data_IF_643469823975
#
_entry.id   IF_643469823975
#
_cell.length_a   1.000
_cell.length_b   1.000
_cell.length_c   1.000
_cell.angle_alpha   90.00
_cell.angle_beta   90.00
_cell.angle_gamma   90.00
#
_symmetry.space_group_name_H-M   'P 1'
#
loop_
_entity.id
_entity.type
_entity.pdbx_description
1 polymer ?
#
# COMPACT_ATOMS: atom_id res chain seq x y z
N UNK A 1 0.59 5.53 19.25
CA UNK A 1 0.88 4.39 18.60
C UNK A 1 -0.42 3.74 19.63
N UNK A 2 -1.20 2.69 18.87
CA UNK A 2 -1.84 1.97 19.40
C UNK A 2 -1.91 0.45 19.14
N UNK A 3 -2.62 -0.25 20.61
CA UNK A 3 -2.60 -1.96 20.06
C UNK A 3 -4.19 -2.06 19.60
N UNK A 4 -4.13 -2.89 18.38
CA UNK A 4 -5.33 -3.59 17.99
C UNK A 4 -4.86 -5.12 17.92
N UNK A 5 -6.39 -5.64 18.74
CA UNK A 5 -6.12 -7.00 19.17
C UNK A 5 -6.39 -7.84 18.17
N UNK A 6 -7.14 -8.10 17.03
CA UNK A 6 -7.91 -8.46 15.93
C UNK A 6 -7.41 -8.18 14.41
N UNK A 7 -6.29 -8.72 14.08
CA UNK A 7 -5.46 -9.07 14.91
C UNK A 7 -4.39 -8.42 15.22
N UNK A 8 -3.68 -8.91 16.33
CA UNK A 8 -2.65 -8.35 17.17
C UNK A 8 -1.81 -7.44 16.36
N UNK A 9 -1.76 -5.74 16.21
CA UNK A 9 -1.27 -5.13 15.35
C UNK A 9 -0.95 -3.53 16.11
N UNK A 10 -0.05 -2.83 15.60
CA UNK A 10 0.42 -1.34 16.48
C UNK A 10 0.07 -0.68 15.27
N UNK A 11 -0.46 0.22 15.18
CA UNK A 11 -0.58 1.64 13.86
C UNK A 11 -1.01 3.43 14.80
N UNK A 12 -0.21 4.05 13.39
CA UNK A 12 -0.43 5.36 14.47
C UNK A 12 -1.80 5.82 14.10
N UNK A 13 -2.41 6.54 15.01
CA UNK A 13 -3.99 7.34 15.42
C UNK A 13 -3.27 8.43 15.62
N UNK A 14 -3.87 9.34 14.76
CA UNK A 14 -4.23 10.73 15.62
C UNK A 14 -5.85 11.05 15.91
N UNK A 15 -5.69 11.63 17.31
CA UNK A 15 -6.90 12.26 18.05
C UNK A 15 -7.48 13.03 17.38
N UNK A 16 -8.89 13.49 16.65
CA UNK A 16 -9.18 14.63 16.24
C UNK A 16 -9.43 15.50 17.58
N UNK A 17 -9.41 16.52 16.94
CA UNK A 17 -9.59 17.41 18.25
C UNK A 17 -9.48 17.62 19.64
N UNK A 18 -8.26 16.42 19.77
CA UNK A 18 -7.66 15.94 21.57
C UNK A 18 -8.72 14.98 21.91
N UNK A 19 -9.76 14.45 21.42
CA UNK A 19 -10.97 13.19 21.76
C UNK A 19 -9.83 11.73 21.10
N UNK A 20 -9.21 11.15 21.82
CA UNK A 20 -8.90 9.92 21.41
C UNK A 20 -9.84 8.81 20.93
N UNK A 21 -11.33 8.91 21.34
CA UNK A 21 -12.57 8.25 20.90
C UNK A 21 -12.97 8.23 19.35
N UNK A 22 -12.45 9.29 19.18
CA UNK A 22 -12.86 9.62 17.56
C UNK A 22 -11.06 9.37 16.57
N UNK A 23 -10.63 8.86 17.12
CA UNK A 23 -8.95 8.98 16.82
C UNK A 23 -9.05 7.87 15.05
N UNK A 24 -8.59 8.32 13.90
CA UNK A 24 -8.45 7.80 13.06
C UNK A 24 -7.08 7.87 12.66
N UNK A 25 -6.52 6.63 12.00
CA UNK A 25 -5.20 6.03 11.33
C UNK A 25 -5.14 7.05 10.42
N UNK A 26 -3.54 7.18 10.68
CA UNK A 26 -2.84 7.83 9.80
C UNK A 26 -2.49 7.47 8.65
N UNK A 27 -3.14 8.05 7.66
CA UNK A 27 -2.85 7.74 6.20
C UNK A 27 -1.35 8.75 5.78
N UNK A 28 0.05 8.24 5.16
CA UNK A 28 0.96 8.77 4.61
C UNK A 28 0.64 8.51 2.97
N UNK A 29 1.07 9.94 2.58
CA UNK A 29 1.34 10.10 1.08
C UNK A 29 2.32 10.04 0.52
N UNK A 30 3.03 9.45 -0.44
CA UNK A 30 4.27 8.91 -1.04
C UNK A 30 4.10 8.81 -2.40
N UNK A 31 5.29 9.74 -3.33
CA UNK A 31 5.08 10.03 -4.61
C UNK A 31 6.48 9.41 -4.95
N UNK A 32 6.38 8.74 -6.19
CA UNK A 32 7.71 7.75 -6.98
C UNK A 32 7.53 7.40 -7.95
N UNK A 33 8.35 6.47 -8.70
CA UNK A 33 8.45 5.74 -10.11
C UNK A 33 7.80 4.57 -9.86
N UNK A 34 7.06 4.01 -10.23
CA UNK A 34 7.13 2.41 -9.95
C UNK A 34 8.39 1.34 -10.36
N UNK A 35 8.55 0.94 -9.92
CA UNK A 35 9.95 0.11 -9.92
C UNK A 35 9.78 -1.28 -10.35
N UNK A 36 8.89 -2.10 -9.53
CA UNK A 36 8.12 -3.76 -9.40
C UNK A 36 6.78 -3.55 -8.98
N UNK A 37 5.70 -4.86 -9.59
CA UNK A 37 4.61 -4.10 -9.43
C UNK A 37 4.06 -6.43 -9.15
N UNK A 38 2.91 -6.19 -8.30
CA UNK A 38 1.81 -7.54 -8.04
C UNK A 38 1.02 -7.17 -7.57
N UNK A 39 -0.15 -6.43 -8.57
CA UNK A 39 -1.19 -6.17 -8.75
C UNK A 39 -2.12 -7.20 -9.45
N UNK A 40 -3.44 -7.13 -8.49
CA UNK A 40 -4.46 -7.53 -9.27
C UNK A 40 -4.68 -7.19 -11.20
N UNK A 41 -5.06 -7.92 -11.67
CA UNK A 41 -6.39 -8.98 -11.99
C UNK A 41 -5.29 -10.32 -11.76
N UNK A 42 -5.49 -11.61 -11.04
CA UNK A 42 -5.15 -12.64 -11.28
C UNK A 42 -4.99 -13.71 -12.56
N UNK A 43 -3.86 -13.89 -13.16
CA UNK A 43 -4.64 -14.30 -14.50
C UNK A 43 -4.25 -16.05 -13.94
N UNK A 44 -3.86 -16.52 -13.58
CA UNK A 44 -4.36 -17.55 -13.13
C UNK A 44 -4.51 -18.19 -11.58
N UNK A 45 -5.09 -19.39 -11.16
CA UNK A 45 -5.10 -19.92 -9.45
C UNK A 45 -3.62 -19.82 -9.10
N UNK A 46 -2.80 -19.42 -7.89
CA UNK A 46 -1.63 -20.02 -7.63
C UNK A 46 -1.77 -21.53 -7.23
N UNK A 47 -0.77 -21.77 -7.65
CA UNK A 47 -0.46 -23.54 -7.57
C UNK A 47 0.10 -23.05 -6.13
N UNK A 48 -0.59 -23.46 -5.24
CA UNK A 48 -0.04 -23.49 -3.95
C UNK A 48 -1.26 -24.23 -3.21
N UNK A 49 -1.04 -24.86 -1.76
CA UNK A 49 -2.11 -24.76 -1.24
C UNK A 49 -2.78 -24.01 -0.54
N UNK A 50 -4.63 -24.24 -0.73
CA UNK A 50 -5.54 -23.00 0.19
C UNK A 50 -5.16 -22.49 1.39
N UNK A 51 -4.27 -23.17 2.31
CA UNK A 51 -4.35 -22.30 3.68
C UNK A 51 -2.79 -21.70 2.91
N UNK A 52 -2.49 -21.36 2.12
CA UNK A 52 -1.15 -20.18 2.16
C UNK A 52 -2.10 -19.29 1.07
N UNK A 53 -3.35 -19.32 1.11
CA UNK A 53 -3.97 -18.36 -0.10
C UNK A 53 -4.14 -16.68 1.16
N UNK A 54 -4.00 -16.93 2.58
CA UNK A 54 -3.97 -15.83 3.59
C UNK A 54 -2.87 -14.80 3.20
N UNK A 55 -1.57 -15.49 2.69
CA UNK A 55 -0.39 -15.29 2.55
C UNK A 55 -0.32 -14.31 1.15
N UNK A 56 -1.03 -14.59 0.15
CA UNK A 56 -1.47 -13.54 -0.95
C UNK A 56 -1.33 -12.21 -1.25
N UNK A 57 -1.09 -11.55 -1.24
CA UNK A 57 -0.26 -9.78 -1.36
C UNK A 57 -0.90 -9.28 -2.89
N UNK A 58 -0.93 -7.99 -2.75
CA UNK A 58 -1.12 -7.33 -3.35
C UNK A 58 -0.20 -5.99 -3.00
N UNK A 59 0.78 -5.20 -4.31
CA UNK A 59 1.75 -5.12 -3.55
C UNK A 59 2.95 -3.97 -4.75
N UNK A 60 3.65 -2.77 -4.06
CA UNK A 60 3.99 -2.29 -5.43
C UNK A 60 5.54 -1.63 -4.64
N UNK A 61 6.74 -1.50 -5.26
CA UNK A 61 7.64 -0.81 -4.93
C UNK A 61 8.20 0.16 -5.62
N UNK A 62 8.02 1.41 -5.11
CA UNK A 62 8.79 2.67 -6.07
C UNK A 62 9.81 3.02 -5.66
N UNK A 63 10.78 3.49 -6.37
CA UNK A 63 11.45 4.47 -5.87
C UNK A 63 11.58 5.87 -6.58
N UNK A 64 12.22 6.95 -5.85
CA UNK A 64 12.42 8.36 -5.94
C UNK A 64 13.73 8.63 -7.41
N UNK A 65 14.66 7.79 -7.92
CA UNK A 65 15.65 8.43 -8.35
C UNK A 65 16.60 9.62 -7.81
N UNK A 66 17.05 9.47 -6.72
CA UNK A 66 17.39 10.04 -5.53
C UNK A 66 16.46 11.45 -5.67
N UNK A 67 15.57 11.70 -5.76
CA UNK A 67 15.02 13.10 -6.10
C UNK A 67 14.27 13.84 -4.21
N UNK A 68 15.03 14.37 -3.77
CA UNK A 68 14.55 15.18 -2.69
C UNK A 68 13.12 15.00 -1.98
N UNK A 69 12.70 14.75 -2.56
CA UNK A 69 10.74 14.66 -1.87
C UNK A 69 10.84 13.18 -1.63
N UNK A 70 11.47 12.54 -2.66
CA UNK A 70 11.42 10.73 -2.07
C UNK A 70 12.39 10.41 -0.91
N UNK A 71 13.56 10.91 -0.66
CA UNK A 71 14.67 10.58 0.22
C UNK A 71 13.96 11.37 1.56
N UNK A 72 13.11 12.51 1.65
CA UNK A 72 12.59 13.11 2.75
C UNK A 72 11.34 12.17 2.96
N UNK A 73 10.54 11.50 2.19
CA UNK A 73 9.61 10.22 2.42
C UNK A 73 10.50 9.25 3.25
N UNK A 74 11.84 8.88 2.82
CA UNK A 74 12.54 7.36 3.34
C UNK A 74 12.69 8.46 4.95
N UNK A 75 13.07 9.47 4.93
CA UNK A 75 13.60 10.09 6.25
C UNK A 75 12.36 9.51 7.00
N UNK A 76 11.00 10.97 7.20
CA UNK A 76 10.01 10.56 7.21
C UNK A 76 9.47 9.47 8.07
N UNK A 77 9.63 7.92 7.12
CA UNK A 77 9.32 6.73 7.26
C UNK A 77 10.38 5.72 8.04
N UNK A 78 11.80 6.40 8.61
CA UNK A 78 12.69 6.12 9.40
C UNK A 78 12.07 6.82 10.95
N UNK A 79 11.93 8.15 10.89
CA UNK A 79 10.83 8.55 11.85
C UNK A 79 10.05 7.90 12.48
N UNK A 80 9.41 7.89 11.43
CA UNK A 80 8.46 6.60 12.10
C UNK A 80 8.65 5.31 12.61
N UNK A 81 9.49 4.66 12.04
CA UNK A 81 10.26 3.76 12.59
C UNK A 81 10.41 3.81 14.41
N UNK A 82 11.80 5.07 14.45
CA UNK A 82 11.85 4.81 15.56
C UNK A 82 10.41 6.04 16.66
N UNK A 83 9.80 5.83 16.50
CA UNK A 83 8.48 6.33 17.15
C UNK A 83 8.07 5.03 17.41
N UNK A 84 7.52 3.59 16.49
CA UNK A 84 7.32 2.50 16.78
C UNK A 84 8.45 1.91 17.50
N UNK A 85 9.64 1.74 17.76
CA UNK A 85 10.81 1.39 18.29
C UNK A 85 10.87 1.75 20.02
N UNK A 86 10.41 3.03 20.24
CA UNK A 86 10.53 3.18 21.93
C UNK A 86 9.29 2.51 22.07
N UNK A 87 8.36 1.98 21.79
CA UNK A 87 6.93 1.24 22.39
C UNK A 87 7.27 0.02 22.97
N UNK A 88 8.52 -0.79 22.22
CA UNK A 88 9.05 -2.13 22.41
C UNK A 88 10.47 -1.89 23.31
N UNK A 89 10.35 -3.32 23.87
CA UNK A 89 11.75 -3.18 24.75
C UNK A 89 13.14 -3.92 23.10
N UNK A 90 14.50 -3.52 23.89
CA UNK A 90 15.58 -3.29 22.97
C UNK A 90 15.77 -4.75 22.45
N UNK A 91 15.97 -4.14 20.99
CA UNK A 91 16.27 -5.53 20.42
C UNK A 91 14.92 -6.18 19.56
N UNK A 92 13.66 -6.20 20.33
CA UNK A 92 12.73 -6.69 19.84
C UNK A 92 11.58 -5.99 18.22
N UNK A 93 12.19 -4.87 18.00
CA UNK A 93 11.88 -4.48 16.62
C UNK A 93 13.09 -4.86 15.82
N UNK A 94 11.90 -5.57 14.65
CA UNK A 94 13.20 -5.80 13.49
C UNK A 94 13.72 -4.80 12.96
N UNK A 95 15.13 -4.48 11.96
CA UNK A 95 15.41 -3.43 11.47
C UNK A 95 14.74 -2.82 10.35
N UNK A 96 14.36 -2.09 10.06
CA UNK A 96 13.66 -1.54 8.43
C UNK A 96 14.46 -1.47 7.81
N UNK A 97 14.18 -2.39 6.88
CA UNK A 97 15.16 -2.16 5.27
C UNK A 97 14.09 -1.42 4.43
N UNK A 98 14.52 -0.17 3.87
CA UNK A 98 14.01 0.54 2.96
C UNK A 98 14.87 -0.08 1.88
N UNK A 99 15.69 -0.88 2.11
CA UNK A 99 16.58 -0.85 1.06
C UNK A 99 17.02 -2.10 0.91
N UNK A 100 16.87 -2.56 -0.22
CA UNK A 100 17.42 -3.48 -1.15
C UNK A 100 18.69 -3.36 -1.48
N UNK A 101 19.56 -3.19 -0.94
CA UNK A 101 21.12 -2.08 -0.87
C UNK A 101 22.07 -3.33 -1.68
N UNK A 102 21.43 -3.26 -3.10
CA UNK A 102 22.57 -4.07 -3.53
C UNK A 102 23.87 -2.83 -4.55
N UNK A 103 24.90 -2.56 -4.41
CA UNK A 103 25.55 -1.37 -4.86
C UNK A 103 25.31 -0.76 -5.48
N UNK A 104 24.35 -1.00 -6.50
CA UNK A 104 23.60 -0.18 -7.79
C UNK A 104 22.35 -0.09 -8.00
N UNK A 105 22.00 0.11 -6.59
CA UNK A 105 20.46 -0.47 -6.47
C UNK A 105 19.66 1.08 -5.94
N UNK A 106 19.03 2.39 -6.70
CA UNK A 106 18.31 3.52 -5.76
C UNK A 106 17.40 3.08 -4.32
N UNK A 107 17.32 3.35 -3.53
CA UNK A 107 16.52 4.11 -2.82
C UNK A 107 15.13 3.12 -2.90
N UNK A 108 14.61 2.50 -2.22
CA UNK A 108 13.10 1.82 -2.43
C UNK A 108 12.23 2.15 -2.10
N UNK A 109 11.33 1.98 -2.10
CA UNK A 109 9.74 2.04 -0.59
C UNK A 109 8.63 0.24 -1.19
N UNK A 110 8.74 -0.66 -0.34
CA UNK A 110 8.13 -1.46 -0.84
C UNK A 110 6.62 -1.30 0.16
N UNK A 111 5.34 -0.94 -0.46
CA UNK A 111 3.78 -0.97 0.41
C UNK A 111 3.06 -2.30 0.01
N UNK A 112 2.62 -3.36 0.49
CA UNK A 112 1.83 -4.20 0.43
C UNK A 112 0.43 -4.59 1.03
N UNK A 113 -0.38 -4.99 0.23
CA UNK A 113 -1.70 -5.38 1.21
C UNK A 113 -2.02 -6.81 0.89
N UNK A 114 -2.57 -7.52 2.25
CA UNK A 114 -3.31 -8.99 1.95
C UNK A 114 -4.16 -8.49 0.98
N UNK A 115 -4.60 -9.98 0.02
CA UNK A 115 -5.83 -10.02 -0.16
C UNK A 115 -6.97 -10.08 0.20
N UNK A 116 -6.73 -11.29 1.32
CA UNK A 116 -7.78 -12.09 2.30
C UNK A 116 -7.17 -12.12 3.45
N UNK A 117 -7.78 -12.21 4.64
CA UNK A 117 -7.44 -12.83 6.03
C UNK A 117 -8.25 -13.42 6.78
N UNK A 118 -8.24 -14.08 7.36
CA UNK A 118 -8.74 -15.14 8.23
C UNK A 118 -10.16 -14.28 8.44
N UNK A 119 -11.36 -15.35 8.24
CA UNK A 119 -12.79 -15.07 8.79
C UNK A 119 -12.85 -15.33 10.38
N UNK A 120 -12.76 -14.24 10.58
CA UNK A 120 -13.20 -14.27 12.10
C UNK A 120 -14.88 -13.49 12.23
N UNK A 121 -14.98 -12.36 12.81
CA UNK A 121 -16.35 -11.83 12.94
C UNK A 121 -16.74 -10.84 11.66
N UNK A 122 -15.62 -10.78 10.90
CA UNK A 122 -15.37 -9.94 9.56
C UNK A 122 -16.31 -10.06 8.72
N UNK A 123 -17.48 -9.31 7.53
CA UNK A 123 -17.95 -9.59 6.59
C UNK A 123 -16.82 -9.93 5.40
N UNK A 124 -17.26 -11.09 4.85
CA UNK A 124 -16.79 -10.73 2.92
C UNK A 124 -17.42 -9.33 2.46
N UNK A 125 -16.41 -8.66 2.05
CA UNK A 125 -16.70 -7.51 1.00
C UNK A 125 -16.49 -8.04 -0.57
N UNK A 126 -17.51 -7.94 -1.52
CA UNK A 126 -17.14 -8.50 -2.56
C UNK A 126 -16.07 -7.68 -3.61
N UNK A 127 -15.06 -8.11 -4.20
CA UNK A 127 -14.13 -8.18 -5.28
C UNK A 127 -14.90 -6.84 -6.06
N UNK A 128 -14.16 -5.96 -6.20
CA UNK A 128 -14.66 -4.85 -7.60
C UNK A 128 -14.48 -5.95 -9.00
N UNK A 129 -14.94 -5.49 -9.71
CA UNK A 129 -14.83 -6.43 -11.54
C UNK A 129 -13.65 -5.69 -12.01
N UNK A 130 -13.08 -4.83 -11.55
CA UNK A 130 -11.79 -4.25 -12.50
C UNK A 130 -10.10 -5.09 -11.65
N UNK A 131 -10.77 -5.51 -10.24
CA UNK A 131 -9.86 -6.45 -9.42
C UNK A 131 -9.88 -7.84 -9.97
N UNK A 132 -11.42 -8.41 -9.72
CA UNK A 132 -11.54 -9.77 -10.01
C UNK A 132 -12.43 -10.26 -11.13
N UNK A 133 -12.24 -9.57 -12.34
CA UNK A 133 -12.92 -9.73 -13.78
C UNK A 133 -12.92 -11.63 -13.90
N UNK A 134 -12.57 -12.42 -12.97
CA UNK A 134 -12.24 -14.08 -13.28
C UNK A 134 -13.12 -14.78 -12.44
N UNK A 135 -13.04 -13.51 -11.44
CA UNK A 135 -13.94 -14.43 -10.03
C UNK A 135 -12.48 -15.44 -8.96
N UNK A 136 -11.56 -15.52 -9.64
CA UNK A 136 -10.16 -16.11 -8.89
C UNK A 136 -9.64 -15.51 -7.72
N UNK A 137 -10.28 -14.74 -7.03
CA UNK A 137 -9.89 -14.02 -6.01
C UNK A 137 -11.12 -14.50 -4.85
N UNK A 138 -12.11 -14.38 -5.52
CA UNK A 138 -13.61 -14.89 -4.90
C UNK A 138 -13.40 -16.29 -4.73
N UNK A 139 -12.92 -17.18 -5.87
CA UNK A 139 -12.69 -18.82 -5.46
C UNK A 139 -11.75 -18.99 -4.06
N UNK A 140 -10.56 -18.07 -4.30
CA UNK A 140 -9.82 -18.10 -3.18
C UNK A 140 -10.25 -18.24 -1.61
N UNK A 141 -11.19 -16.60 -1.41
CA UNK A 141 -11.83 -16.71 -0.25
C UNK A 141 -12.72 -18.00 0.18
N UNK A 142 -13.29 -18.96 -0.35
CA UNK A 142 -13.54 -20.28 0.27
C UNK A 142 -14.02 -19.41 1.82
N UNK A 143 -15.04 -20.56 2.83
CA UNK A 143 -15.64 -20.50 3.71
C UNK A 143 -14.68 -19.73 5.04
N UNK A 144 -13.00 -20.36 4.75
CA UNK A 144 -12.38 -19.87 6.35
C UNK A 144 -11.58 -18.56 5.48
N UNK A 145 -11.61 -17.51 4.85
CA UNK A 145 -11.10 -16.26 4.36
C UNK A 145 -12.04 -15.58 3.92
N UNK A 146 -11.47 -13.77 4.23
CA UNK A 146 -12.88 -12.94 3.73
C UNK A 146 -11.75 -11.79 3.12
N UNK A 147 -12.61 -11.21 2.22
CA UNK A 147 -11.79 -9.87 1.86
C UNK A 147 -12.21 -8.65 2.81
N UNK A 148 -11.91 -7.71 3.07
CA UNK A 148 -12.55 -6.86 4.24
C UNK A 148 -12.38 -5.30 3.41
N UNK A 149 -12.49 -4.23 3.95
CA UNK A 149 -11.83 -2.79 3.39
C UNK A 149 -10.76 -2.76 3.66
N UNK A 150 -10.16 -3.12 5.23
CA UNK A 150 -8.84 -3.20 5.12
C UNK A 150 -7.77 -4.11 3.96
N UNK A 151 -8.48 -4.50 3.50
CA UNK A 151 -8.01 -5.06 2.20
C UNK A 151 -8.05 -4.49 0.55
N UNK A 152 -9.33 -3.78 0.62
CA UNK A 152 -9.12 -3.49 -0.60
C UNK A 152 -8.29 -2.13 -0.63
N UNK A 153 -7.87 -1.90 -2.42
CA UNK A 153 -6.96 -1.27 -2.40
C UNK A 153 -7.32 -0.10 -3.60
N UNK A 154 -7.72 1.24 -3.44
CA UNK A 154 -8.46 2.05 -4.37
C UNK A 154 -7.29 2.49 -5.43
N UNK A 155 -7.73 1.84 -6.72
CA UNK A 155 -6.69 2.01 -7.86
C UNK A 155 -7.40 3.66 -8.93
N UNK A 156 -6.61 4.59 -8.85
CA UNK A 156 -7.06 6.10 -9.77
C UNK A 156 -5.98 6.21 -10.43
N UNK A 157 -6.90 7.02 -11.39
CA UNK A 157 -6.08 7.96 -12.18
C UNK A 157 -6.16 9.51 -11.87
N UNK A 158 -5.02 10.04 -11.49
CA UNK A 158 -4.76 11.90 -11.64
C UNK A 158 -5.30 12.13 -13.24
N UNK A 159 -6.06 13.24 -13.05
CA UNK A 159 -6.31 13.65 -14.55
C UNK A 159 -6.07 15.65 -14.21
N UNK A 160 -5.70 16.33 -14.90
CA UNK A 160 -5.49 17.77 -15.34
C UNK A 160 -6.54 18.09 -16.31
N UNK A 161 -7.66 18.82 -16.10
CA UNK A 161 -8.85 19.68 -16.69
C UNK A 161 -7.97 20.66 -17.12
N UNK A 162 -8.76 21.55 -18.16
CA UNK A 162 -8.23 22.57 -18.78
C UNK A 162 -7.99 24.01 -17.85
N UNK A 163 -8.99 24.01 -16.63
CA UNK A 163 -9.15 25.09 -15.31
C UNK A 163 -8.30 24.32 -14.21
N UNK A 164 -6.78 23.71 -14.52
CA UNK A 164 -5.75 23.41 -13.57
C UNK A 164 -6.76 22.60 -12.51
N UNK A 165 -7.85 21.99 -12.36
CA UNK A 165 -8.40 21.40 -11.22
C UNK A 165 -7.94 19.79 -11.76
N UNK A 166 -7.83 18.71 -10.72
CA UNK A 166 -7.42 17.63 -11.07
C UNK A 166 -8.50 16.69 -10.54
N UNK A 167 -8.68 16.03 -11.30
CA UNK A 167 -10.03 14.82 -10.96
C UNK A 167 -9.18 13.76 -10.61
N UNK A 168 -9.82 12.58 -9.80
CA UNK A 168 -9.37 11.36 -10.00
C UNK A 168 -10.57 10.35 -10.74
N UNK A 169 -10.05 8.93 -11.15
CA UNK A 169 -10.66 8.45 -11.99
C UNK A 169 -10.75 7.23 -11.10
N UNK A 170 -11.64 6.18 -10.58
CA UNK A 170 -11.16 4.99 -10.92
C UNK A 170 -10.73 4.21 -12.10
N UNK A 171 -9.83 3.43 -11.92
CA UNK A 171 -8.93 2.33 -12.99
C UNK A 171 -8.86 1.40 -12.45
N UNK A 172 -8.29 0.19 -13.61
CA UNK A 172 -8.09 -1.29 -12.78
C UNK A 172 -6.82 -0.93 -12.78
N UNK A 173 -6.47 -1.96 -12.03
CA UNK A 173 -4.64 -2.59 -11.35
C UNK A 173 -3.68 -2.52 -13.09
N UNK A 174 -4.42 -2.97 -13.65
CA UNK A 174 -4.07 -3.67 -14.90
C UNK A 174 -3.13 -1.83 -15.48
N UNK A 175 -3.63 -1.36 -15.58
CA UNK A 175 -3.41 0.46 -15.85
C UNK A 175 -1.97 0.58 -16.00
N UNK A 176 -1.46 0.32 -14.58
CA UNK A 176 -0.33 0.71 -14.44
C UNK A 176 0.37 0.18 -14.85
N UNK A 177 1.54 0.36 -15.03
CA UNK A 177 3.25 -0.06 -15.62
C UNK A 177 4.52 0.10 -14.77
N UNK A 178 5.28 -0.41 -14.85
CA UNK A 178 6.89 -0.41 -14.76
C UNK A 178 7.40 1.09 -15.61
N UNK A 179 7.89 2.31 -14.64
CA UNK A 179 8.49 3.55 -15.13
C UNK A 179 6.94 4.71 -14.81
N UNK A 180 6.08 4.15 -14.25
CA UNK A 180 4.82 5.09 -14.16
C UNK A 180 5.16 6.13 -12.68
N UNK A 181 4.93 7.65 -12.92
CA UNK A 181 4.87 8.36 -11.89
C UNK A 181 3.30 8.13 -11.19
N UNK A 182 3.63 7.72 -9.98
CA UNK A 182 2.11 7.52 -9.05
C UNK A 182 2.63 7.82 -7.69
N UNK A 183 1.38 8.50 -7.27
CA UNK A 183 1.35 8.90 -5.67
C UNK A 183 0.63 7.01 -4.78
N UNK A 184 1.65 6.80 -3.86
CA UNK A 184 0.14 5.88 -2.82
C UNK A 184 0.20 6.31 -1.81
N UNK A 185 -0.66 6.28 -1.48
CA UNK A 185 -1.21 5.86 0.08
C UNK A 185 -0.63 4.65 0.91
N UNK A 186 -0.47 4.86 1.95
CA UNK A 186 -0.07 3.72 2.88
C UNK A 186 -0.33 3.91 4.38
N UNK A 187 -0.47 2.95 5.50
CA UNK A 187 -0.24 2.86 6.79
C UNK A 187 0.77 2.16 6.98
N UNK A 188 1.37 2.90 8.05
CA UNK A 188 2.35 2.55 8.88
C UNK A 188 1.91 1.49 9.72
N UNK A 189 2.60 0.20 9.80
CA UNK A 189 1.61 -1.02 10.72
C UNK A 189 2.92 -1.97 11.32
N UNK A 190 3.04 -1.98 12.52
CA UNK A 190 3.81 -3.50 13.03
C UNK A 190 3.19 -4.43 13.11
N UNK A 191 3.51 -5.60 12.62
CA UNK A 191 2.94 -6.65 12.72
C UNK A 191 3.94 -7.19 13.95
N UNK A 192 3.43 -8.51 14.54
CA UNK A 192 4.22 -9.76 15.41
C UNK A 192 4.52 -10.60 14.47
N UNK A 193 5.70 -11.00 14.68
CA UNK A 193 6.68 -12.25 14.15
C UNK A 193 6.59 -13.62 15.02
N UNK A 194 7.32 -14.11 14.87
CA UNK A 194 7.62 -15.52 15.65
C UNK A 194 9.09 -15.04 16.80
N UNK A 195 9.03 -15.90 17.44
CA UNK A 195 10.09 -15.41 18.38
C UNK A 195 9.92 -14.05 18.93
N UNK A 196 8.64 -13.72 19.63
CA UNK A 196 8.20 -12.37 19.57
C UNK A 196 8.51 -10.77 19.46
N UNK A 197 9.86 -11.08 18.31
CA UNK A 197 9.39 -9.91 17.34
C UNK A 197 8.89 -9.23 16.85
N UNK A 198 8.99 -8.02 16.21
CA UNK A 198 7.66 -6.96 16.04
C UNK A 198 8.60 -6.63 14.59
N UNK A 199 7.74 -6.42 13.25
CA UNK A 199 8.19 -5.85 12.29
C UNK A 199 7.69 -4.65 11.51
N UNK A 200 7.72 -3.54 11.21
CA UNK A 200 7.37 -2.50 10.78
C UNK A 200 6.96 -3.18 9.02
N UNK A 201 6.14 -2.82 8.98
CA UNK A 201 5.35 -2.83 7.23
C UNK A 201 4.62 -1.83 6.94
N UNK A 202 4.54 -1.42 5.56
CA UNK A 202 3.49 -0.31 5.09
C UNK A 202 2.37 -1.02 4.33
N UNK A 203 1.73 -0.69 5.01
CA UNK A 203 0.57 -1.37 4.43
C UNK A 203 -0.68 -0.23 2.80
N UNK A 204 -0.44 -1.05 1.87
CA UNK A 204 -0.70 0.01 0.93
C UNK A 204 -2.34 0.25 0.75
N UNK A 205 -2.95 1.34 0.81
CA UNK A 205 -4.04 1.70 0.84
C UNK A 205 -5.00 2.30 -0.55
N UNK A 206 -3.93 2.69 -1.43
CA UNK A 206 -4.20 3.36 -2.79
C UNK A 206 -2.69 3.58 -3.63
N UNK A 207 -2.97 3.75 -4.88
CA UNK A 207 -2.05 4.18 -6.03
C UNK A 207 -3.22 4.72 -6.99
N UNK A 208 -2.30 6.21 -7.18
CA UNK A 208 -2.95 6.54 -8.10
C UNK A 208 -1.40 7.03 -9.01
N UNK A 209 -2.09 6.58 -10.39
CA UNK A 209 -1.40 6.92 -11.74
C UNK A 209 -1.33 8.51 -12.08
N UNK A 210 -0.20 9.17 -12.09
CA UNK A 210 0.01 10.56 -11.88
C UNK A 210 0.59 10.95 -13.49
N UNK A 211 -1.04 11.49 -14.32
CA UNK A 211 -0.23 11.83 -15.63
C UNK A 211 0.24 13.00 -15.70
N UNK A 212 1.52 13.13 -16.59
CA UNK A 212 2.76 14.20 -16.44
C UNK A 212 2.31 14.99 -18.24
N UNK A 213 2.15 16.05 -17.79
CA UNK A 213 1.89 16.90 -18.89
C UNK A 213 1.20 16.60 -20.20
N UNK A 214 -0.06 17.03 -19.91
CA UNK A 214 -0.80 17.36 -21.14
C UNK A 214 0.06 18.16 -22.26
N UNK A 215 -0.10 17.42 -23.49
CA UNK A 215 1.00 18.01 -24.53
C UNK A 215 0.36 19.63 -24.75
N UNK A 216 1.09 20.42 -24.16
CA UNK A 216 0.94 21.94 -25.26
C UNK A 216 0.59 21.90 -26.19
N UNK A 217 -0.63 21.87 -26.67
CA UNK A 217 -0.95 22.33 -28.20
C UNK A 217 -0.09 22.89 -29.16
N UNK A 218 0.86 22.60 -29.71
CA UNK A 218 2.04 23.92 -29.92
C UNK A 218 0.82 24.52 -31.54
N UNK A 219 0.50 25.83 -31.58
CA UNK A 219 -0.42 26.57 -32.46
C UNK A 219 0.34 26.26 -33.49
N UNK A 220 0.42 25.40 -34.02
CA UNK A 220 1.00 25.32 -35.97
C UNK A 220 0.05 26.83 -35.93
N UNK A 221 1.09 27.39 -36.41
CA UNK A 221 0.71 28.88 -36.98
C UNK A 221 0.16 28.84 -38.66
N UNK A 222 -0.82 28.97 -39.47
CA UNK A 222 -0.74 29.07 -40.31
C UNK A 222 -1.75 30.66 -40.58
#
# INVERSE_FOLDING_TARGET
VEAIQQPKTWRLIKAINGDSREAKEMVFVIHGILQDKSLPPLNMKPKTVPSRYRFLKQGVTITGLDTPTFSDSIKSATEIYGLFDWNFAEGRMELWSCVNRTPNECDSIHASNRYLMLKMEATHQPFKKLVDPKGILKAMAKESYVHTEDNDVLYTKCKTQAEGKFFYKEIGPQAFQIGDIVEIQVLFVVVPLKDEKVKMIMVLQSITLLEAWSKVKRKTDK
#
